data_IF_855747149421
#
_entry.id   IF_855747149421
#
_cell.length_a   1.000
_cell.length_b   1.000
_cell.length_c   1.000
_cell.angle_alpha   90.00
_cell.angle_beta   90.00
_cell.angle_gamma   90.00
#
_symmetry.space_group_name_H-M   'P 1'
#
loop_
_entity.id
_entity.type
_entity.pdbx_description
1 polymer ?
#
# COMPACT_ATOMS: atom_id res chain seq x y z
N UNK A 1 -32.53 -11.16 -16.88
CA UNK A 1 -32.24 -10.41 -15.52
C UNK A 1 -30.82 -10.80 -15.33
N UNK A 2 -29.66 -9.88 -15.71
CA UNK A 2 -28.59 -10.19 -15.51
C UNK A 2 -27.81 -9.58 -14.54
N UNK A 3 -27.80 -10.68 -13.47
CA UNK A 3 -26.91 -10.44 -12.50
C UNK A 3 -25.04 -9.81 -12.62
N UNK A 4 -25.55 -8.53 -12.33
CA UNK A 4 -23.69 -8.08 -12.89
C UNK A 4 -23.13 -8.60 -11.89
N UNK A 5 -22.54 -9.65 -11.77
CA UNK A 5 -20.63 -10.30 -11.36
C UNK A 5 -20.21 -8.99 -11.60
N UNK A 6 -20.11 -8.32 -10.18
CA UNK A 6 -19.13 -7.18 -9.68
C UNK A 6 -17.65 -8.00 -9.91
N UNK A 7 -16.87 -7.71 -11.26
CA UNK A 7 -15.72 -8.67 -11.36
C UNK A 7 -14.77 -7.68 -10.56
N UNK A 8 -13.67 -7.86 -9.65
CA UNK A 8 -12.91 -6.75 -9.06
C UNK A 8 -11.86 -6.57 -9.92
N UNK A 9 -11.32 -7.07 -10.87
CA UNK A 9 -10.50 -7.23 -12.26
C UNK A 9 -10.27 -5.45 -12.41
N UNK A 10 -10.42 -4.84 -12.01
CA UNK A 10 -9.50 -3.22 -12.23
C UNK A 10 -8.68 -2.88 -10.66
N UNK A 11 -9.06 -3.84 -9.66
CA UNK A 11 -8.84 -3.31 -8.12
C UNK A 11 -6.96 -4.59 -8.06
N UNK A 12 -7.26 -5.06 -8.73
CA UNK A 12 -5.37 -6.06 -8.69
C UNK A 12 -4.65 -4.77 -9.46
N UNK A 13 -5.06 -4.84 -11.25
CA UNK A 13 -4.55 -3.85 -11.95
C UNK A 13 -3.94 -2.28 -11.10
N UNK A 14 -4.60 -1.69 -10.47
CA UNK A 14 -4.37 -0.54 -9.31
C UNK A 14 -3.49 -0.76 -8.63
N UNK A 15 -3.69 -1.95 -8.17
CA UNK A 15 -2.65 -2.12 -6.57
C UNK A 15 -1.20 -2.16 -7.45
N UNK A 16 -1.20 -3.13 -8.67
CA UNK A 16 0.21 -3.36 -8.99
C UNK A 16 0.74 -1.92 -9.59
N UNK A 17 0.29 -1.05 -10.25
CA UNK A 17 0.24 0.23 -10.64
C UNK A 17 0.85 1.46 -9.72
N UNK A 18 0.03 0.92 -8.59
CA UNK A 18 0.51 2.11 -7.56
C UNK A 18 1.93 1.28 -6.62
N UNK A 19 2.17 0.02 -6.47
CA UNK A 19 3.40 -0.64 -6.42
C UNK A 19 4.43 0.11 -7.20
N UNK A 20 4.07 -0.23 -8.76
CA UNK A 20 4.94 0.20 -9.68
C UNK A 20 5.59 2.04 -9.96
N UNK A 21 4.45 2.75 -9.75
CA UNK A 21 4.81 4.33 -9.02
C UNK A 21 5.28 4.78 -7.98
N UNK A 22 5.31 3.89 -6.65
CA UNK A 22 6.43 3.78 -5.66
C UNK A 22 7.80 3.38 -5.96
N UNK A 23 8.00 2.35 -6.79
CA UNK A 23 9.59 2.37 -7.30
C UNK A 23 9.67 3.03 -8.13
N UNK A 24 8.89 3.86 -9.14
CA UNK A 24 9.79 4.67 -10.14
C UNK A 24 10.20 5.98 -9.12
N UNK A 25 9.12 6.11 -7.91
CA UNK A 25 9.69 7.38 -7.42
C UNK A 25 10.67 6.99 -6.57
N UNK A 26 11.00 6.10 -5.76
CA UNK A 26 12.34 5.55 -4.96
C UNK A 26 13.08 5.83 -6.35
N UNK A 27 13.61 4.70 -7.57
CA UNK A 27 14.31 5.20 -7.82
C UNK A 27 15.01 6.72 -8.46
N UNK A 28 13.75 7.67 -9.22
CA UNK A 28 13.86 9.00 -9.44
C UNK A 28 14.52 9.70 -8.27
N UNK A 29 14.53 9.54 -6.95
CA UNK A 29 14.67 10.23 -5.19
C UNK A 29 16.46 9.63 -5.35
N UNK A 30 16.27 8.53 -5.19
CA UNK A 30 17.61 7.36 -4.78
C UNK A 30 18.56 8.06 -6.34
N UNK A 31 18.47 8.47 -7.55
CA UNK A 31 19.32 8.93 -8.16
C UNK A 31 18.91 10.21 -9.03
N UNK A 32 19.35 11.26 -7.76
CA UNK A 32 19.40 12.70 -7.98
C UNK A 32 20.69 12.92 -8.97
N UNK A 33 20.51 12.61 -10.27
CA UNK A 33 21.09 13.41 -11.13
C UNK A 33 20.08 13.18 -12.26
N UNK A 34 18.83 13.14 -11.99
CA UNK A 34 17.85 13.08 -12.89
C UNK A 34 17.58 14.95 -12.79
N UNK A 35 18.04 15.60 -13.85
CA UNK A 35 17.71 16.90 -14.67
C UNK A 35 15.98 17.30 -14.87
N UNK A 36 15.50 17.69 -14.02
CA UNK A 36 14.40 18.28 -14.51
C UNK A 36 14.77 19.52 -14.74
N UNK A 37 15.32 19.50 -16.10
CA UNK A 37 15.57 20.50 -16.99
C UNK A 37 14.26 21.21 -17.47
N UNK A 38 13.32 22.02 -16.99
CA UNK A 38 12.48 23.17 -17.15
C UNK A 38 12.44 24.03 -16.58
N UNK A 39 13.00 24.93 -16.61
CA UNK A 39 13.24 26.63 -16.11
C UNK A 39 12.87 26.84 -14.39
N UNK A 40 13.40 26.40 -13.59
CA UNK A 40 14.33 27.10 -12.38
C UNK A 40 15.60 26.62 -11.58
N UNK A 41 16.25 27.68 -11.83
CA UNK A 41 17.84 26.57 -11.54
C UNK A 41 17.19 27.58 -9.53
N UNK A 42 17.79 26.24 -8.54
CA UNK A 42 18.23 26.96 -6.99
C UNK A 42 19.10 26.10 -6.98
N UNK A 43 20.96 26.91 -6.71
CA UNK A 43 21.84 25.63 -6.87
C UNK A 43 21.84 25.61 -5.07
N UNK A 44 21.04 24.69 -4.59
CA UNK A 44 20.91 25.10 -3.11
C UNK A 44 20.73 23.61 -2.16
N UNK A 45 20.34 22.75 -2.80
CA UNK A 45 20.09 21.40 -2.41
C UNK A 45 20.45 20.46 -2.44
N UNK A 46 22.36 20.47 -1.71
CA UNK A 46 22.95 19.43 -1.91
C UNK A 46 22.71 19.05 -0.37
N UNK A 47 21.58 18.73 0.25
CA UNK A 47 21.35 17.64 1.39
C UNK A 47 20.36 16.92 -0.01
N UNK A 48 21.11 15.58 0.28
CA UNK A 48 20.07 14.42 -0.06
C UNK A 48 19.51 13.90 1.79
N UNK A 49 18.02 14.84 1.41
CA UNK A 49 17.44 14.00 2.41
C UNK A 49 16.84 12.74 2.30
N UNK A 50 16.98 11.98 3.25
CA UNK A 50 17.44 10.81 3.21
C UNK A 50 16.00 10.71 3.60
N UNK A 51 14.91 10.74 2.17
CA UNK A 51 13.34 10.48 2.22
C UNK A 51 13.21 8.95 2.47
N UNK A 52 13.10 8.37 3.34
CA UNK A 52 12.56 6.75 3.60
C UNK A 52 11.22 6.55 2.75
N UNK A 53 10.87 5.85 1.89
CA UNK A 53 9.80 4.96 1.40
C UNK A 53 9.20 3.49 1.71
N UNK A 54 8.08 3.47 2.12
CA UNK A 54 7.64 2.10 2.25
C UNK A 54 6.30 1.67 1.58
N UNK A 55 6.18 0.58 0.69
CA UNK A 55 4.64 0.22 0.72
C UNK A 55 4.45 -0.43 1.30
N UNK A 56 3.35 -0.49 1.77
CA UNK A 56 2.69 -1.39 2.48
C UNK A 56 1.40 -2.18 2.28
N UNK A 57 1.07 -3.21 2.14
CA UNK A 57 0.33 -4.24 1.52
C UNK A 57 -0.55 -5.35 2.48
N UNK A 58 -1.48 -4.81 3.01
CA UNK A 58 -2.38 -5.10 4.40
C UNK A 58 -3.14 -6.22 3.50
N UNK A 59 -3.22 -7.12 4.09
CA UNK A 59 -4.56 -8.64 3.53
C UNK A 59 -5.84 -7.80 3.78
N UNK A 60 -7.03 -8.09 4.49
CA UNK A 60 -8.57 -7.78 4.38
C UNK A 60 -8.06 -7.20 5.66
N UNK A 61 -9.06 -6.22 6.06
CA UNK A 61 -9.08 -5.13 6.77
C UNK A 61 -10.73 -4.71 6.95
N UNK A 62 -10.93 -4.93 8.57
CA UNK A 62 -12.00 -4.44 8.85
C UNK A 62 -12.55 -3.20 8.48
N UNK A 63 -12.66 -2.70 7.41
CA UNK A 63 -13.20 -1.00 7.23
C UNK A 63 -14.60 -1.09 6.92
N UNK A 64 -15.15 0.48 6.65
CA UNK A 64 -16.61 0.50 6.12
C UNK A 64 -15.79 0.48 4.33
N UNK A 65 -15.08 0.41 4.02
CA UNK A 65 -15.07 0.13 2.23
C UNK A 65 -16.25 -1.21 2.24
N UNK A 66 -16.19 -2.14 2.88
CA UNK A 66 -17.04 -3.37 2.50
C UNK A 66 -18.31 -2.50 2.37
N UNK A 67 -18.97 -2.05 3.53
CA UNK A 67 -20.30 -1.45 3.67
C UNK A 67 -20.82 -0.14 2.09
N UNK A 68 -19.48 0.53 2.52
CA UNK A 68 -19.90 1.36 1.24
C UNK A 68 -19.88 0.94 -0.29
N UNK A 69 -19.15 -0.45 -0.35
CA UNK A 69 -19.36 -1.19 -1.52
C UNK A 69 -20.56 -1.85 -2.09
N UNK A 70 -21.72 -2.12 -0.98
CA UNK A 70 -22.79 -2.70 -1.51
C UNK A 70 -22.10 -3.87 -1.24
N UNK A 71 -21.41 -4.74 -0.89
CA UNK A 71 -20.69 -6.02 -0.78
C UNK A 71 -21.76 -6.29 0.16
N UNK A 72 -22.83 -6.96 0.18
CA UNK A 72 -23.73 -7.57 1.11
C UNK A 72 -22.88 -8.51 2.18
N UNK A 73 -23.03 -7.91 3.68
CA UNK A 73 -22.60 -8.76 4.46
C UNK A 73 -23.08 -10.75 4.79
N UNK A 74 -24.04 -11.01 4.25
CA UNK A 74 -24.59 -12.06 3.36
C UNK A 74 -23.12 -13.35 3.22
N UNK A 75 -22.58 -12.62 1.77
CA UNK A 75 -21.60 -13.51 1.53
C UNK A 75 -20.06 -13.52 2.51
N UNK A 76 -19.94 -12.58 3.47
CA UNK A 76 -18.86 -12.53 4.56
C UNK A 76 -19.12 -12.90 5.78
N UNK A 77 -20.49 -13.18 5.85
CA UNK A 77 -20.75 -13.43 7.57
C UNK A 77 -20.93 -14.81 7.60
N UNK A 78 -21.20 -15.82 6.00
CA UNK A 78 -20.88 -16.80 6.19
C UNK A 78 -19.10 -17.69 5.93
N UNK A 79 -18.84 -16.69 5.62
CA UNK A 79 -17.08 -17.12 5.84
C UNK A 79 -16.56 -16.51 6.86
N UNK A 80 -15.82 -17.09 7.50
CA UNK A 80 -15.28 -17.22 9.22
C UNK A 80 -14.05 -16.73 8.57
N UNK A 81 -13.79 -15.41 7.57
CA UNK A 81 -12.35 -15.13 7.54
C UNK A 81 -11.94 -14.02 8.33
N UNK A 82 -10.60 -14.66 9.09
CA UNK A 82 -10.13 -13.61 9.31
C UNK A 82 -9.78 -12.20 8.66
N UNK A 83 -9.50 -11.58 9.76
CA UNK A 83 -9.55 -10.04 9.08
C UNK A 83 -8.93 -9.41 10.13
N UNK A 84 -7.75 -8.32 9.86
CA UNK A 84 -6.95 -7.36 10.43
C UNK A 84 -8.12 -6.30 11.12
N UNK A 85 -7.83 -5.51 11.68
CA UNK A 85 -8.55 -4.23 12.48
C UNK A 85 -7.57 -3.03 11.61
N UNK A 86 -7.98 -2.55 11.69
CA UNK A 86 -7.58 -0.76 11.29
C UNK A 86 -6.34 -0.66 12.16
N UNK A 87 -6.41 -0.75 13.78
CA UNK A 87 -5.30 -0.32 14.37
C UNK A 87 -4.05 -1.34 13.88
N UNK A 88 -4.30 -2.17 13.66
CA UNK A 88 -3.06 -3.31 13.02
C UNK A 88 -2.24 -2.77 12.22
N UNK A 89 -3.44 -1.99 10.81
CA UNK A 89 -2.06 -1.34 10.05
C UNK A 89 -1.57 -0.30 10.67
N UNK A 90 -2.48 0.82 11.50
CA UNK A 90 -1.67 1.53 12.27
C UNK A 90 -0.46 1.47 12.60
N UNK A 91 -0.62 0.34 13.50
CA UNK A 91 0.31 0.38 14.45
C UNK A 91 1.67 -0.32 13.48
N UNK A 92 1.64 -0.72 12.67
CA UNK A 92 2.47 -0.96 11.15
C UNK A 92 3.18 0.16 11.22
N UNK A 93 2.56 1.53 10.30
CA UNK A 93 2.68 2.17 9.73
C UNK A 93 3.69 2.85 11.21
N UNK A 94 3.07 3.11 12.35
CA UNK A 94 3.89 3.63 13.83
C UNK A 94 5.41 3.12 13.52
N UNK A 95 5.34 1.51 13.75
CA UNK A 95 6.50 0.84 13.38
C UNK A 95 7.49 1.13 12.19
N UNK A 96 7.00 1.55 11.35
CA UNK A 96 8.05 2.22 10.52
C UNK A 96 8.44 3.01 10.45
N UNK A 97 8.04 4.01 10.77
CA UNK A 97 8.30 5.27 11.12
C UNK A 97 8.94 5.31 12.32
N UNK A 98 8.95 4.45 12.76
CA UNK A 98 9.76 4.53 14.41
C UNK A 98 11.61 4.53 14.33
N UNK A 99 11.58 3.71 12.81
CA UNK A 99 12.82 2.55 13.04
C UNK A 99 13.84 4.05 12.78
N UNK A 100 15.07 3.69 13.35
CA UNK A 100 16.06 4.43 13.39
C UNK A 100 16.43 4.67 11.68
N UNK A 101 17.14 6.31 11.36
CA UNK A 101 17.06 6.67 10.33
C UNK A 101 17.82 5.61 9.49
N UNK A 102 19.07 4.63 9.99
CA UNK A 102 19.88 3.28 9.18
C UNK A 102 19.38 2.31 9.00
N UNK A 103 17.61 2.19 8.69
CA UNK A 103 16.73 0.63 8.79
C UNK A 103 15.77 1.38 8.03
N UNK A 104 15.82 1.06 6.79
CA UNK A 104 14.92 0.75 5.47
C UNK A 104 13.74 0.02 5.22
N UNK A 105 12.63 0.35 5.47
CA UNK A 105 11.79 -1.24 5.35
C UNK A 105 10.93 -0.63 3.85
N UNK A 106 11.07 -1.43 3.57
CA UNK A 106 10.77 -1.05 1.54
C UNK A 106 9.05 -0.99 1.95
N UNK A 107 9.03 -2.66 1.64
CA UNK A 107 7.91 -3.41 1.87
C UNK A 107 7.20 -3.93 3.09
N UNK A 108 6.33 -3.79 3.65
CA UNK A 108 5.59 -4.56 4.47
C UNK A 108 4.35 -4.94 4.55
N UNK A 109 3.80 -6.75 3.94
CA UNK A 109 3.16 -7.21 4.09
C UNK A 109 2.57 -7.67 5.52
N UNK A 110 1.13 -6.94 5.64
CA UNK A 110 0.41 -7.73 7.13
C UNK A 110 -0.54 -8.44 6.55
N UNK A 111 -1.15 -9.70 6.83
CA UNK A 111 -2.01 -10.85 6.64
C UNK A 111 -2.66 -11.08 7.87
N UNK A 112 -3.60 -11.43 8.16
CA UNK A 112 -4.46 -11.86 9.64
C UNK A 112 -4.06 -13.21 9.19
N UNK A 113 -4.19 -13.45 10.94
CA UNK A 113 -3.17 -14.80 11.33
C UNK A 113 -4.54 -15.58 11.34
N UNK A 114 -4.50 -17.17 10.23
CA UNK A 114 -5.52 -18.18 9.80
C UNK A 114 -5.88 -18.11 8.54
N UNK A 115 -5.36 -16.93 7.81
CA UNK A 115 -5.40 -16.54 6.30
C UNK A 115 -5.50 -17.94 5.76
N UNK A 116 -5.71 -19.02 5.03
CA UNK A 116 -5.10 -19.61 4.46
C UNK A 116 -4.79 -19.89 3.11
N UNK A 117 -3.18 -19.68 3.22
CA UNK A 117 -2.75 -20.03 1.56
C UNK A 117 -3.29 -21.20 0.77
N UNK A 118 -3.79 -20.60 -0.39
CA UNK A 118 -4.12 -21.86 -1.30
C UNK A 118 -2.48 -21.55 -1.87
N UNK A 119 -1.93 -23.19 -1.48
CA UNK A 119 -0.98 -24.16 -2.43
C UNK A 119 -1.29 -23.76 -3.48
#
# INVERSE_FOLDING_TARGET
FYEKKRTFNFYPAFKFASVAATEITQKELYGSKIRVTNYARLKTFRKSSEIRKSSISPGLVSTGIIEANNITSKTWSEINLPVLDPDDVANAIIYIIGTPQRVHITELIIRPFGEVKYE
#
